data_IF_408556450167
#
_entry.id   IF_408556450167
#
_cell.length_a   1.000
_cell.length_b   1.000
_cell.length_c   1.000
_cell.angle_alpha   90.00
_cell.angle_beta   90.00
_cell.angle_gamma   90.00
#
_symmetry.space_group_name_H-M   'P 1'
#
loop_
_entity.id
_entity.type
_entity.pdbx_description
1 polymer ?
#
# COMPACT_ATOMS: atom_id res chain seq x y z
N UNK A 1 12.79 22.07 -11.21
CA UNK A 1 11.93 22.48 -10.21
C UNK A 1 10.23 21.95 -10.51
N UNK A 2 10.04 22.41 -11.87
CA UNK A 2 8.24 22.01 -12.12
C UNK A 2 8.09 20.76 -12.47
N UNK A 3 8.83 20.21 -12.70
CA UNK A 3 8.70 18.69 -13.32
C UNK A 3 8.70 17.82 -11.98
N UNK A 4 9.61 17.61 -10.79
CA UNK A 4 9.44 17.78 -9.68
C UNK A 4 8.24 17.72 -8.77
N UNK A 5 7.76 18.80 -8.87
CA UNK A 5 6.22 19.08 -8.10
C UNK A 5 5.24 18.34 -8.59
N UNK A 6 4.91 17.94 -10.34
CA UNK A 6 4.19 17.68 -10.84
C UNK A 6 4.05 16.43 -10.13
N UNK A 7 5.79 15.40 -10.52
CA UNK A 7 5.63 13.88 -9.69
C UNK A 7 5.08 13.77 -8.54
N UNK A 8 5.01 14.51 -7.64
CA UNK A 8 4.68 15.05 -6.18
C UNK A 8 3.86 15.00 -6.12
N UNK A 9 2.71 15.76 -6.66
CA UNK A 9 1.37 15.86 -6.60
C UNK A 9 0.72 14.62 -6.82
N UNK A 10 1.35 14.14 -8.51
CA UNK A 10 0.68 13.00 -8.91
C UNK A 10 0.91 11.59 -8.11
N UNK A 11 1.92 11.72 -7.06
CA UNK A 11 1.98 10.27 -6.25
C UNK A 11 1.70 10.48 -4.91
N UNK A 12 1.43 11.80 -4.54
CA UNK A 12 0.56 11.50 -3.51
C UNK A 12 -1.30 11.36 -3.65
N UNK A 13 -1.58 12.09 -5.13
CA UNK A 13 -2.79 11.92 -5.34
C UNK A 13 -3.01 10.42 -5.30
N UNK A 14 -2.05 9.35 -6.22
CA UNK A 14 -2.08 7.94 -6.38
C UNK A 14 -2.24 7.30 -5.15
N UNK A 15 -1.63 7.57 -4.14
CA UNK A 15 -1.49 6.83 -3.03
C UNK A 15 -2.75 7.24 -2.27
N UNK A 16 -3.21 7.95 -2.30
CA UNK A 16 -4.89 8.75 -1.22
C UNK A 16 -5.60 7.83 -2.47
N UNK A 17 -5.98 7.99 -3.39
CA UNK A 17 -6.80 7.20 -4.55
C UNK A 17 -6.67 5.93 -4.69
N UNK A 18 -5.39 5.16 -4.40
CA UNK A 18 -4.98 4.04 -5.11
C UNK A 18 -5.37 3.51 -3.34
N UNK A 19 -5.03 3.48 -2.51
CA UNK A 19 -5.14 3.13 -0.99
C UNK A 19 -6.83 3.17 -0.82
N UNK A 20 -7.70 4.31 -0.94
CA UNK A 20 -8.86 4.17 -0.65
C UNK A 20 -9.69 3.35 -0.85
N UNK A 21 -9.35 3.45 -2.67
CA UNK A 21 -10.42 2.87 -3.48
C UNK A 21 -9.98 0.96 -3.46
N UNK A 22 -8.75 0.64 -3.33
CA UNK A 22 -8.21 -0.67 -2.45
C UNK A 22 -8.59 -1.15 -1.81
N UNK A 23 -8.63 -0.53 -0.52
CA UNK A 23 -8.88 -0.92 0.78
C UNK A 23 -10.54 -0.81 0.76
N UNK A 24 -11.25 -0.19 -0.22
CA UNK A 24 -12.74 -0.07 0.42
C UNK A 24 -13.07 -0.93 -0.59
N UNK A 25 -12.67 -1.42 -2.04
CA UNK A 25 -13.25 -2.60 -2.55
C UNK A 25 -13.00 -3.81 -1.93
N UNK A 26 -12.10 -4.02 -1.57
CA UNK A 26 -11.10 -5.45 -0.83
C UNK A 26 -13.05 -5.23 0.37
N UNK A 27 -13.56 -5.01 0.86
CA UNK A 27 -14.52 -5.16 1.76
C UNK A 27 -15.41 -5.78 1.17
N UNK A 28 -16.05 -5.07 0.05
CA UNK A 28 -16.93 -5.49 -0.99
C UNK A 28 -16.60 -7.40 -1.54
N UNK A 29 -15.57 -7.02 -1.24
CA UNK A 29 -15.10 -8.45 -2.31
C UNK A 29 -15.12 -9.42 -1.58
N UNK A 30 -14.34 -9.25 0.04
CA UNK A 30 -14.16 -10.06 1.06
C UNK A 30 -15.22 -10.55 1.59
N UNK A 31 -16.06 -9.73 2.42
CA UNK A 31 -16.80 -9.62 2.98
C UNK A 31 -18.35 -10.01 2.48
N UNK A 32 -19.09 -9.04 0.87
CA UNK A 32 -19.91 -9.01 0.39
C UNK A 32 -20.42 -9.84 0.29
N UNK A 33 -19.64 -11.20 -0.68
CA UNK A 33 -19.97 -12.60 -0.50
C UNK A 33 -19.98 -13.49 0.50
N UNK A 34 -19.32 -13.15 1.31
CA UNK A 34 -18.37 -14.47 2.13
C UNK A 34 -19.12 -14.42 3.44
N UNK A 35 -19.99 -13.17 3.72
CA UNK A 35 -20.53 -12.68 5.23
C UNK A 35 -18.91 -12.10 6.16
N UNK A 36 -19.62 -12.13 7.06
CA UNK A 36 -18.61 -11.30 8.01
C UNK A 36 -17.68 -12.98 8.89
N UNK A 37 -16.94 -12.79 9.82
CA UNK A 37 -16.37 -13.75 10.03
C UNK A 37 -15.53 -13.35 11.57
N UNK A 38 -15.03 -14.22 12.47
CA UNK A 38 -14.66 -13.90 13.86
C UNK A 38 -13.17 -14.08 13.71
N UNK A 39 -12.46 -15.03 14.50
CA UNK A 39 -10.99 -15.07 14.24
C UNK A 39 -10.36 -16.69 13.67
N UNK A 40 -11.72 -17.00 13.02
CA UNK A 40 -11.53 -18.11 12.21
C UNK A 40 -12.02 -18.36 10.64
N UNK A 41 -11.08 -17.87 9.52
CA UNK A 41 -12.11 -17.87 8.03
C UNK A 41 -12.00 -19.46 8.10
N UNK A 42 -13.29 -19.33 7.26
CA UNK A 42 -14.10 -21.25 6.27
C UNK A 42 -12.78 -21.00 4.85
N UNK A 43 -13.06 -21.85 4.73
CA UNK A 43 -12.15 -22.10 3.19
C UNK A 43 -12.60 -20.61 2.31
N UNK A 44 -14.22 -20.57 2.04
CA UNK A 44 -14.45 -19.70 1.26
C UNK A 44 -14.02 -18.30 1.02
N UNK A 45 -14.16 -17.91 2.58
CA UNK A 45 -13.79 -16.36 3.55
C UNK A 45 -11.84 -16.41 2.91
N UNK A 46 -11.27 -17.77 3.04
CA UNK A 46 -9.67 -17.52 2.58
C UNK A 46 -9.68 -17.07 1.21
N UNK A 47 -10.28 -17.91 0.75
CA UNK A 47 -10.25 -17.24 -0.60
C UNK A 47 -10.73 -16.18 -1.35
N UNK A 48 -11.76 -15.39 -0.97
CA UNK A 48 -12.51 -14.00 -1.36
C UNK A 48 -11.42 -13.18 -0.40
N UNK A 49 -10.49 -13.52 0.65
CA UNK A 49 -9.83 -12.12 1.47
C UNK A 49 -8.26 -12.37 0.26
N UNK A 50 -7.89 -13.33 -0.06
CA UNK A 50 -6.64 -13.37 -0.85
C UNK A 50 -7.43 -12.73 -1.98
N UNK A 51 -8.13 -13.06 -3.02
CA UNK A 51 -8.35 -12.70 -3.93
C UNK A 51 -8.62 -10.96 -4.01
N UNK A 52 -9.67 -10.25 -3.22
CA UNK A 52 -9.76 -9.35 -2.69
C UNK A 52 -8.84 -8.32 -1.96
N UNK A 53 -7.79 -9.36 -1.63
CA UNK A 53 -6.76 -7.97 -1.00
C UNK A 53 -5.59 -8.12 -2.25
N UNK A 54 -5.45 -8.95 -2.60
CA UNK A 54 -4.58 -9.26 -3.91
C UNK A 54 -4.98 -7.88 -5.29
N UNK A 55 -6.45 -7.79 -5.23
CA UNK A 55 -6.86 -7.44 -6.37
C UNK A 55 -6.67 -5.58 -5.15
N UNK A 56 -7.08 -5.40 -4.17
CA UNK A 56 -6.72 -3.81 -3.59
C UNK A 56 -5.09 -3.71 -3.57
N UNK A 57 -4.38 -4.52 -3.64
CA UNK A 57 -2.94 -3.97 -3.53
C UNK A 57 -2.58 -3.99 -5.36
N UNK A 58 -2.90 -4.75 -6.40
CA UNK A 58 -2.58 -4.16 -7.52
C UNK A 58 -3.35 -3.05 -7.71
N UNK A 59 -4.09 -2.35 -7.58
CA UNK A 59 -4.83 -1.22 -7.64
C UNK A 59 -3.84 -0.30 -7.14
N UNK A 60 -3.41 -0.31 -6.03
CA UNK A 60 -2.61 0.27 -5.46
C UNK A 60 -1.30 0.36 -5.89
N UNK A 61 -0.65 -0.28 -6.63
CA UNK A 61 0.72 -0.75 -7.06
C UNK A 61 0.77 0.14 -8.61
N UNK A 62 -0.59 -0.07 -9.11
CA UNK A 62 -0.84 0.36 -10.48
C UNK A 62 -1.24 1.90 -10.24
N UNK A 63 -1.55 2.40 -9.07
CA UNK A 63 -1.60 3.79 -9.05
C UNK A 63 -0.28 4.71 -8.64
N UNK A 64 0.18 4.08 -7.99
CA UNK A 64 1.67 4.46 -7.74
C UNK A 64 3.05 4.69 -8.43
N UNK A 65 2.74 3.24 -9.72
CA UNK A 65 3.27 3.17 -10.72
C UNK A 65 3.20 4.23 -11.53
N UNK A 66 1.88 4.54 -12.23
CA UNK A 66 1.51 5.17 -13.02
C UNK A 66 1.74 6.77 -12.60
N UNK A 67 1.67 7.11 -11.21
CA UNK A 67 2.31 8.41 -11.10
C UNK A 67 3.85 8.74 -12.00
N UNK A 68 4.53 7.46 -11.23
CA UNK A 68 6.20 8.32 -11.87
C UNK A 68 6.64 6.76 -12.93
N UNK A 69 5.98 7.02 -14.02
CA UNK A 69 6.05 5.76 -14.55
C UNK A 69 7.96 5.78 -15.12
N UNK A 70 8.54 7.05 -14.97
CA UNK A 70 9.91 6.77 -15.71
C UNK A 70 10.74 6.05 -14.51
N UNK A 71 10.43 5.86 -13.15
CA UNK A 71 10.97 5.39 -11.67
C UNK A 71 11.01 3.55 -11.90
N UNK A 72 9.87 2.87 -12.43
CA UNK A 72 9.53 1.71 -12.25
C UNK A 72 9.51 1.20 -13.28
N UNK A 73 10.43 -0.63 -13.18
CA UNK A 73 9.63 -1.34 -14.61
C UNK A 73 8.55 -1.42 -14.69
N UNK A 74 8.53 -1.42 -16.52
CA UNK A 74 6.93 -1.32 -16.95
C UNK A 74 6.22 -2.61 -17.26
N UNK A 75 5.24 -3.02 -17.62
CA UNK A 75 4.40 -3.99 -17.75
C UNK A 75 3.66 -4.77 -16.23
N UNK A 76 3.02 -5.96 -16.23
CA UNK A 76 2.20 -6.56 -15.47
C UNK A 76 3.30 -7.03 -14.15
N UNK A 77 4.08 -7.87 -14.37
CA UNK A 77 4.73 -8.65 -13.70
C UNK A 77 5.04 -8.09 -12.25
N UNK A 78 5.60 -6.32 -12.59
CA UNK A 78 5.69 -6.07 -11.04
C UNK A 78 4.93 -5.90 -10.10
N UNK A 79 3.27 -5.62 -10.71
CA UNK A 79 1.62 -5.16 -10.25
C UNK A 79 1.96 -7.16 -9.65
N UNK A 80 1.73 -8.03 -10.12
CA UNK A 80 1.41 -9.33 -9.51
C UNK A 80 2.22 -9.70 -8.27
N UNK A 81 3.68 -9.60 -8.88
CA UNK A 81 4.73 -9.72 -7.91
C UNK A 81 4.32 -8.68 -6.40
N UNK A 82 4.42 -7.41 -6.46
CA UNK A 82 3.91 -6.76 -5.42
C UNK A 82 2.40 -7.35 -4.61
N UNK A 83 1.27 -7.33 -5.31
CA UNK A 83 0.18 -8.30 -4.92
C UNK A 83 0.64 -9.34 -4.07
N UNK A 84 1.04 -10.24 -4.84
CA UNK A 84 1.30 -11.23 -4.13
C UNK A 84 2.18 -11.10 -2.73
N UNK A 85 3.37 -10.31 -2.76
CA UNK A 85 3.56 -10.30 -2.08
C UNK A 85 3.18 -10.13 -0.52
N UNK A 86 2.34 -8.34 -0.55
CA UNK A 86 1.38 -7.92 -0.14
C UNK A 86 0.25 -8.67 0.58
N UNK A 87 0.26 -9.41 -0.03
CA UNK A 87 -1.13 -10.61 0.11
C UNK A 87 -0.73 -11.66 1.34
N UNK A 88 0.33 -11.91 0.77
CA UNK A 88 0.91 -13.30 1.88
C UNK A 88 1.11 -12.84 2.69
N UNK A 89 2.12 -11.43 3.21
CA UNK A 89 2.26 -10.62 4.33
C UNK A 89 1.44 -10.55 5.10
N UNK A 90 0.14 -9.95 4.75
CA UNK A 90 -1.36 -9.73 5.47
C UNK A 90 -1.60 -10.60 6.07
N UNK A 91 -2.18 -11.98 4.99
CA UNK A 91 -2.92 -12.87 5.01
C UNK A 91 -2.36 -13.80 6.08
N UNK A 92 -0.74 -13.78 6.16
CA UNK A 92 0.20 -14.66 7.03
C UNK A 92 0.39 -14.68 8.45
N UNK A 93 0.50 -13.03 8.44
CA UNK A 93 0.32 -12.71 9.72
C UNK A 93 -0.56 -12.28 10.73
N UNK A 94 -1.91 -12.09 9.57
CA UNK A 94 -3.29 -11.98 10.03
C UNK A 94 -3.35 -13.63 10.78
N UNK A 95 -3.02 -14.70 10.18
CA UNK A 95 -3.43 -16.01 10.59
C UNK A 95 -2.15 -16.32 12.22
N UNK A 96 -1.21 -15.60 12.41
CA UNK A 96 -0.49 -15.81 13.21
C UNK A 96 -0.73 -15.06 14.55
N UNK A 97 -1.23 -13.45 14.22
CA UNK A 97 -1.08 -12.40 15.38
C UNK A 97 -2.32 -11.43 15.21
N UNK A 98 -2.79 -11.76 13.85
CA UNK A 98 -4.30 -10.76 13.64
C UNK A 98 -4.06 -9.14 13.49
N UNK A 99 -4.79 -8.33 13.49
CA UNK A 99 -4.92 -6.95 13.48
C UNK A 99 -3.86 -6.25 14.93
N UNK A 100 -3.27 -5.28 15.13
CA UNK A 100 -3.04 -4.66 13.58
C UNK A 100 -1.75 -4.63 12.98
N UNK A 101 -0.85 -6.17 13.84
CA UNK A 101 0.34 -6.46 13.18
C UNK A 101 0.20 -6.41 11.32
N UNK A 102 -1.23 -7.46 11.10
CA UNK A 102 -1.03 -7.80 9.48
C UNK A 102 -0.83 -6.22 8.17
N UNK A 103 -1.61 -5.46 9.01
CA UNK A 103 -1.70 -4.08 8.57
C UNK A 103 -0.14 -3.41 8.32
N UNK A 104 0.40 -4.15 9.44
CA UNK A 104 1.61 -2.92 9.37
C UNK A 104 2.72 -4.26 8.35
N UNK A 105 2.56 -5.37 8.45
CA UNK A 105 2.73 -6.57 7.48
C UNK A 105 2.39 -5.76 5.74
N UNK A 106 1.52 -5.85 5.48
CA UNK A 106 1.22 -5.42 4.74
C UNK A 106 1.80 -3.83 4.09
N UNK A 107 2.41 -2.96 4.98
CA UNK A 107 2.81 -1.38 4.66
C UNK A 107 4.53 -1.81 4.26
N UNK A 108 4.89 -2.61 4.92
CA UNK A 108 6.30 -3.61 5.03
C UNK A 108 6.31 -3.60 3.29
N UNK A 109 5.82 -4.92 3.08
CA UNK A 109 5.62 -5.70 1.91
C UNK A 109 5.22 -5.11 0.80
N UNK A 110 4.18 -3.45 1.26
CA UNK A 110 4.21 -2.73 0.15
C UNK A 110 5.16 -1.59 -0.45
N UNK A 111 6.19 -1.28 0.93
CA UNK A 111 7.46 -0.64 0.45
C UNK A 111 8.97 -1.20 -0.09
N UNK A 112 8.78 -2.72 0.17
CA UNK A 112 9.64 -3.55 0.05
C UNK A 112 9.73 -3.67 -1.47
N UNK A 113 7.99 -4.03 -2.07
CA UNK A 113 7.45 -4.30 -3.39
C UNK A 113 7.93 -2.98 -4.52
N UNK A 114 7.77 -1.84 -3.84
CA UNK A 114 7.82 -0.88 -4.57
C UNK A 114 9.66 -0.20 -4.96
N UNK A 115 10.35 -0.77 -4.02
CA UNK A 115 11.35 -0.99 -4.35
C UNK A 115 12.08 -1.63 -5.06
N UNK A 116 11.22 -3.35 -4.51
CA UNK A 116 11.99 -3.81 -5.31
C UNK A 116 11.05 -3.90 -7.11
N UNK A 117 10.55 -2.98 -7.30
CA UNK A 117 10.12 -2.64 -8.88
C UNK A 117 10.27 -1.26 -9.44
N UNK A 118 11.58 -0.68 -8.73
CA UNK A 118 12.42 0.36 -9.14
C UNK A 118 13.47 -0.37 -10.45
N UNK A 119 13.54 0.60 -11.62
CA UNK A 119 14.08 0.37 -13.15
C UNK A 119 15.11 0.35 -12.06
N UNK A 120 16.13 1.31 -11.61
CA UNK A 120 17.65 1.46 -10.99
C UNK A 120 17.59 1.04 -9.78
N UNK A 121 17.24 0.02 -9.50
CA UNK A 121 17.18 -0.65 -7.95
C UNK A 121 18.72 -0.38 -7.55
N UNK A 122 18.77 0.19 -6.44
CA UNK A 122 19.85 0.17 -5.33
C UNK A 122 19.30 -0.14 -3.93
N UNK A 123 20.18 -0.51 -3.65
CA UNK A 123 19.88 -1.08 -1.83
C UNK A 123 19.02 -0.17 -1.11
N UNK A 124 19.64 0.80 -1.27
CA UNK A 124 19.17 2.25 -0.47
C UNK A 124 18.42 2.54 -0.58
N UNK A 125 17.64 2.34 -1.96
CA UNK A 125 16.29 2.60 -2.34
C UNK A 125 15.27 1.79 -2.11
N UNK A 126 15.80 0.60 -2.07
CA UNK A 126 14.34 -0.43 -1.79
C UNK A 126 14.29 -0.12 -0.23
N UNK A 127 15.61 0.20 0.65
CA UNK A 127 15.51 0.61 2.20
C UNK A 127 14.62 1.59 2.13
N UNK A 128 14.76 2.45 1.79
CA UNK A 128 13.88 3.95 2.17
C UNK A 128 12.40 4.04 1.99
N UNK A 129 12.17 3.32 0.79
CA UNK A 129 10.91 2.83 0.24
C UNK A 129 10.10 2.13 1.62
N UNK A 130 10.41 1.10 1.82
CA UNK A 130 10.26 0.13 2.78
C UNK A 130 10.34 0.95 4.31
N UNK A 131 11.25 1.84 4.64
CA UNK A 131 11.23 2.26 5.94
C UNK A 131 9.92 3.27 5.57
N UNK A 132 10.09 4.01 4.72
CA UNK A 132 9.26 5.01 4.41
C UNK A 132 7.45 4.62 4.52
N UNK A 133 7.35 3.11 3.88
CA UNK A 133 6.05 2.64 4.00
C UNK A 133 5.78 2.26 5.08
N UNK A 134 6.63 1.43 5.81
CA UNK A 134 6.45 0.92 7.05
C UNK A 134 6.13 1.87 8.45
N UNK A 135 6.52 3.14 8.24
CA UNK A 135 6.16 4.46 9.18
C UNK A 135 5.01 4.80 8.71
N UNK A 136 4.60 4.90 7.49
CA UNK A 136 3.11 5.05 6.94
C UNK A 136 2.12 3.80 7.67
N UNK A 137 2.16 3.00 7.99
CA UNK A 137 1.47 1.29 8.53
C UNK A 137 1.62 1.95 9.65
N UNK A 138 2.86 2.00 10.08
CA UNK A 138 2.62 2.75 11.76
C UNK A 138 2.00 3.96 12.15
N UNK A 139 1.43 4.64 11.29
CA UNK A 139 0.27 6.11 11.17
C UNK A 139 -0.75 5.63 11.32
N UNK A 140 -0.86 4.67 10.51
CA UNK A 140 -2.29 4.20 10.09
C UNK A 140 -3.31 3.35 11.18
N UNK A 141 -1.92 2.31 11.67
CA UNK A 141 -2.13 1.59 13.15
C UNK A 141 -2.31 2.77 14.13
N UNK A 142 -1.89 3.65 14.61
CA UNK A 142 -1.67 4.23 15.72
C UNK A 142 -2.85 5.56 15.64
N UNK A 143 -3.00 5.75 14.68
CA UNK A 143 -3.99 7.11 14.35
C UNK A 143 -5.23 6.46 13.56
N UNK A 144 -4.96 6.09 12.26
CA UNK A 144 -6.00 5.34 11.30
C UNK A 144 -7.20 4.34 12.28
N UNK A 145 -6.65 3.20 12.62
CA UNK A 145 -7.23 2.40 12.81
C UNK A 145 -8.39 2.49 14.35
N UNK A 146 -7.91 3.59 15.28
CA UNK A 146 -8.89 4.04 16.38
C UNK A 146 -9.74 4.45 15.52
N UNK A 147 -9.89 5.66 14.60
CA UNK A 147 -11.40 6.14 14.02
C UNK A 147 -11.68 5.42 13.52
N UNK A 148 -11.41 4.59 12.61
CA UNK A 148 -12.15 3.55 11.76
C UNK A 148 -12.92 2.60 12.62
N UNK A 149 -12.10 2.15 13.83
CA UNK A 149 -13.31 1.14 15.25
C UNK A 149 -14.52 2.37 15.09
N UNK A 150 -14.16 3.51 16.04
CA UNK A 150 -15.22 4.29 16.05
C UNK A 150 -16.68 4.21 15.43
N UNK A 151 -16.12 4.70 14.06
CA UNK A 151 -16.53 4.77 12.79
C UNK A 151 -17.47 3.46 12.52
N UNK A 152 -16.60 2.75 12.21
CA UNK A 152 -17.66 1.13 12.04
C UNK A 152 -18.44 1.26 13.58
N UNK A 153 -18.68 0.97 14.44
CA UNK A 153 -19.85 1.03 15.42
C UNK A 153 -20.73 1.96 15.74
N UNK A 154 -20.50 3.25 14.60
CA UNK A 154 -21.36 4.35 14.78
C UNK A 154 -22.03 3.64 13.36
N UNK A 155 -21.78 3.36 12.36
CA UNK A 155 -22.49 2.57 10.90
C UNK A 155 -22.53 1.48 11.15
N UNK A 156 -23.39 0.89 12.66
CA UNK A 156 -24.04 -0.06 12.75
C UNK A 156 -23.38 -1.74 12.42
N UNK A 157 -21.57 -1.57 12.49
CA UNK A 157 -21.17 -2.87 11.94
C UNK A 157 -21.29 -3.81 10.44
N UNK A 158 -21.50 -4.59 10.12
CA UNK A 158 -21.55 -5.61 9.44
C UNK A 158 -20.76 -4.77 8.13
N UNK A 159 -21.18 -5.39 6.72
CA UNK A 159 -20.66 -5.06 5.52
C UNK A 159 -20.33 -3.29 5.16
N UNK A 160 -21.67 -2.60 5.94
CA UNK A 160 -21.04 -0.94 6.16
C UNK A 160 -20.16 0.16 6.85
N UNK A 161 -20.21 -1.39 8.07
CA UNK A 161 -19.34 -0.88 9.03
C UNK A 161 -18.03 -1.25 8.68
N UNK A 162 -17.77 -2.73 7.90
CA UNK A 162 -16.87 -2.64 7.51
C UNK A 162 -16.00 -1.77 6.11
N UNK A 163 -16.89 -1.99 5.15
CA UNK A 163 -16.57 -0.64 4.00
C UNK A 163 -16.22 0.73 4.77
N UNK A 164 -16.70 0.94 5.98
CA UNK A 164 -16.11 2.02 6.47
C UNK A 164 -15.01 2.12 6.95
N UNK A 165 -14.71 1.14 7.86
CA UNK A 165 -13.40 0.71 8.46
C UNK A 165 -11.99 0.70 7.66
N UNK A 166 -12.28 -0.05 6.25
CA UNK A 166 -10.91 -0.18 5.25
C UNK A 166 -10.87 1.04 4.42
N UNK A 167 -11.79 1.28 4.45
CA UNK A 167 -11.99 2.98 3.32
C UNK A 167 -11.16 3.90 3.94
N UNK A 168 -11.40 4.35 5.17
CA UNK A 168 -10.71 5.03 6.05
C UNK A 168 -9.25 5.01 6.35
N UNK A 169 -9.09 3.48 6.83
CA UNK A 169 -7.82 2.96 7.04
C UNK A 169 -7.05 3.13 5.37
N UNK A 170 -7.61 2.95 4.53
CA UNK A 170 -7.16 3.64 2.80
C UNK A 170 -6.71 4.93 2.90
N UNK A 171 -7.58 5.81 3.52
CA UNK A 171 -7.59 7.35 3.37
C UNK A 171 -6.05 7.44 4.48
N UNK A 172 -6.10 7.37 5.37
CA UNK A 172 -5.25 7.64 6.20
C UNK A 172 -3.88 6.86 5.70
N UNK A 173 -4.14 5.78 5.70
CA UNK A 173 -2.53 5.03 4.67
C UNK A 173 -2.49 5.29 3.87
N UNK A 174 -3.09 5.91 2.67
CA UNK A 174 -3.01 7.09 1.02
C UNK A 174 -2.19 8.32 1.69
N UNK A 175 -2.69 8.99 2.58
CA UNK A 175 -2.34 10.21 2.95
C UNK A 175 -0.57 10.17 3.23
N UNK A 176 -0.75 9.12 4.73
CA UNK A 176 0.28 9.03 5.20
C UNK A 176 2.00 8.21 4.36
N UNK A 177 1.38 7.45 3.57
CA UNK A 177 2.15 6.59 2.27
C UNK A 177 2.13 7.91 1.18
N UNK A 178 1.88 8.49 0.62
CA UNK A 178 1.47 9.60 -0.05
C UNK A 178 2.76 11.15 0.71
N UNK A 179 2.64 11.05 1.43
CA UNK A 179 3.44 12.26 2.11
C UNK A 179 5.40 11.77 2.27
N UNK A 180 5.04 10.69 3.24
CA UNK A 180 6.09 9.96 3.22
C UNK A 180 7.10 9.28 2.24
N UNK A 181 6.30 8.55 1.79
CA UNK A 181 6.52 8.33 0.25
C UNK A 181 7.50 9.49 -1.10
N UNK A 182 6.65 10.77 -0.44
CA UNK A 182 6.99 12.13 -1.43
C UNK A 182 8.92 11.71 -1.46
N UNK A 183 9.07 12.29 0.03
CA UNK A 183 10.46 12.76 0.71
C UNK A 183 11.15 10.92 0.35
N UNK A 184 10.63 9.92 0.22
CA UNK A 184 11.38 8.87 -0.34
C UNK A 184 12.01 8.77 -2.02
N UNK A 185 10.99 9.57 -2.84
CA UNK A 185 11.11 9.81 -3.89
C UNK A 185 12.02 10.75 -4.19
N UNK A 186 12.17 11.38 -3.30
CA UNK A 186 12.94 12.82 -3.68
C UNK A 186 14.20 12.61 -3.57
N UNK A 187 14.42 11.89 -2.66
CA UNK A 187 15.62 10.99 -2.15
C UNK A 187 16.11 9.86 -3.47
N UNK A 188 15.44 8.91 -3.82
CA UNK A 188 15.99 8.44 -4.70
C UNK A 188 15.87 8.93 -6.16
N UNK A 189 15.22 10.11 -6.46
CA UNK A 189 15.90 10.92 -7.78
C UNK A 189 16.83 11.31 -7.69
N UNK A 190 17.39 12.16 -6.34
CA UNK A 190 18.94 12.73 -6.26
C UNK A 190 19.68 11.98 -6.45
N UNK A 191 19.85 10.88 -5.95
CA UNK A 191 20.80 9.83 -6.00
C UNK A 191 21.20 9.40 -7.30
N UNK A 192 20.04 8.78 -7.76
CA UNK A 192 19.83 8.69 -9.03
C UNK A 192 20.45 9.79 -10.52
N UNK A 193 20.55 10.97 -10.14
CA UNK A 193 20.58 11.57 -11.20
C UNK A 193 22.36 12.28 -10.57
N UNK A 194 22.55 12.34 -9.69
CA UNK A 194 24.19 12.30 -9.07
C UNK A 194 24.93 11.09 -9.13
N UNK A 195 24.32 9.29 -9.16
CA UNK A 195 24.91 8.53 -9.91
C UNK A 195 25.22 9.03 -11.20
N UNK A 196 24.33 9.17 -11.97
CA UNK A 196 24.60 9.83 -13.84
C UNK A 196 25.46 10.72 -14.02
N UNK A 197 25.86 11.76 -13.20
CA UNK A 197 26.74 13.04 -13.23
C UNK A 197 28.29 12.73 -12.97
N UNK A 198 28.34 11.16 -12.18
CA UNK A 198 29.76 10.80 -12.08
C UNK A 198 30.08 9.99 -12.79
N UNK A 199 29.49 9.28 -13.28
CA UNK A 199 29.59 8.59 -14.80
C UNK A 199 29.76 9.55 -16.00
N UNK A 200 29.49 10.31 -16.16
CA UNK A 200 29.47 10.87 -17.08
C UNK A 200 30.98 11.92 -17.27
N UNK A 201 31.40 12.03 -15.66
CA UNK A 201 32.50 13.03 -15.63
C UNK A 201 33.54 12.03 -15.61
N UNK A 202 34.20 10.73 -16.01
CA UNK A 202 35.03 9.67 -15.43
C UNK A 202 35.02 8.99 -17.02
#
# INVERSE_FOLDING_TARGET
MRLLMNIFGRWFVANVFGMTIGLGTHSFLAHGFTGQHGNAMTPAQWIAHILSFGWASAIIFLCQRKSAPALFQSGVVPVFRASTLATLAFLGVWSLVGIPFDILAAFLAFGLSLGLALRNRTKEAVLVLTATSAVAGMVTVGSGLPIAGKLMTAFGGGLAGDATLWTYIGIVGGVSSGLLGSFALRRVIANDSAAKEKVAAG
#
